data_IF_016726887287
#
_entry.id   IF_016726887287
#
_cell.length_a   1.000
_cell.length_b   1.000
_cell.length_c   1.000
_cell.angle_alpha   90.00
_cell.angle_beta   90.00
_cell.angle_gamma   90.00
#
_symmetry.space_group_name_H-M   'P 1'
#
loop_
_entity.id
_entity.type
_entity.pdbx_description
1 polymer ?
#
# COMPACT_ATOMS: atom_id res chain seq x y z
N UNK A 1 6.82 9.44 -16.82
CA UNK A 1 7.46 10.38 -15.93
C UNK A 1 7.80 9.48 -14.95
N UNK A 2 8.65 10.34 -14.16
CA UNK A 2 9.45 9.44 -13.41
C UNK A 2 8.93 8.38 -12.24
N UNK A 3 9.32 7.61 -11.90
CA UNK A 3 8.16 7.28 -10.71
C UNK A 3 8.04 5.74 -10.41
N UNK A 4 7.49 5.34 -9.50
CA UNK A 4 7.42 4.07 -9.28
C UNK A 4 6.17 3.81 -10.07
N UNK A 5 5.61 2.33 -10.41
CA UNK A 5 4.66 2.18 -11.33
C UNK A 5 3.57 1.53 -10.57
N UNK A 6 3.81 1.09 -9.55
CA UNK A 6 3.45 0.12 -8.37
C UNK A 6 4.11 0.48 -7.16
N UNK A 7 3.38 0.60 -5.87
CA UNK A 7 3.93 0.67 -4.38
C UNK A 7 3.32 -0.26 -3.43
N UNK A 8 3.33 -1.46 -2.91
CA UNK A 8 2.61 -1.66 -2.16
C UNK A 8 3.66 -1.79 -0.28
N UNK A 9 2.54 -1.02 0.57
CA UNK A 9 2.57 -0.86 1.79
C UNK A 9 1.96 -1.60 2.67
N UNK A 10 3.34 -2.44 3.44
CA UNK A 10 3.11 -3.36 4.09
C UNK A 10 2.84 -2.92 5.97
N UNK A 11 2.07 -3.45 6.37
CA UNK A 11 1.56 -3.12 7.75
C UNK A 11 2.73 -3.47 8.89
N UNK A 12 3.88 -2.97 9.49
CA UNK A 12 4.33 -3.70 10.55
C UNK A 12 4.48 -3.22 11.77
N UNK A 13 3.47 -2.48 11.95
CA UNK A 13 2.97 -1.79 13.09
C UNK A 13 2.76 -2.81 14.25
N UNK A 14 3.95 -3.08 15.27
CA UNK A 14 3.66 -3.93 17.17
C UNK A 14 3.15 -3.25 17.77
N UNK A 15 2.04 -3.86 18.21
CA UNK A 15 1.12 -3.43 19.55
C UNK A 15 1.09 -4.63 20.53
N UNK A 16 2.15 -5.24 20.31
CA UNK A 16 2.52 -6.07 21.68
C UNK A 16 1.82 -7.29 21.54
N UNK A 17 1.64 -8.36 22.07
CA UNK A 17 1.11 -10.04 22.31
C UNK A 17 -0.39 -9.83 22.59
N UNK A 18 -0.80 -8.78 23.53
CA UNK A 18 -2.18 -8.88 23.94
C UNK A 18 -2.91 -7.74 23.14
N UNK A 19 -2.84 -7.10 22.16
CA UNK A 19 -3.27 -6.12 21.98
C UNK A 19 -4.57 -6.51 21.19
N UNK A 20 -5.97 -5.84 21.39
CA UNK A 20 -7.38 -6.35 21.06
C UNK A 20 -6.95 -6.29 19.38
N UNK A 21 -6.92 -5.31 19.07
CA UNK A 21 -7.09 -4.89 17.66
C UNK A 21 -5.61 -5.87 16.58
N UNK A 22 -4.65 -6.77 17.63
CA UNK A 22 -3.43 -8.02 16.95
C UNK A 22 -2.41 -6.92 16.41
N UNK A 23 -1.61 -7.17 15.77
CA UNK A 23 -0.49 -6.85 15.42
C UNK A 23 0.17 -7.26 14.41
N UNK A 24 0.35 -6.13 13.13
CA UNK A 24 0.87 -7.25 11.48
C UNK A 24 1.74 -7.32 11.62
N UNK A 25 2.76 -6.66 12.41
CA UNK A 25 3.97 -7.66 12.53
C UNK A 25 4.38 -8.98 12.94
N UNK A 26 3.50 -9.26 14.11
CA UNK A 26 3.07 -10.57 14.98
C UNK A 26 2.52 -11.42 14.19
N UNK A 27 1.63 -10.91 13.26
CA UNK A 27 0.73 -12.25 12.21
C UNK A 27 1.60 -12.31 10.96
N UNK A 28 3.13 -12.30 10.97
CA UNK A 28 3.88 -12.51 9.71
C UNK A 28 3.89 -11.23 8.82
N UNK A 29 3.95 -9.95 9.10
CA UNK A 29 4.66 -8.87 8.31
C UNK A 29 5.56 -8.31 7.74
N UNK A 30 6.29 -8.73 8.48
CA UNK A 30 7.48 -9.14 8.32
C UNK A 30 7.78 -9.78 7.33
N UNK A 31 7.30 -11.15 7.27
CA UNK A 31 8.01 -12.16 6.20
C UNK A 31 7.07 -11.67 4.88
N UNK A 32 6.25 -10.97 5.07
CA UNK A 32 5.13 -10.95 3.67
C UNK A 32 6.05 -9.51 3.08
N UNK A 33 7.04 -8.56 4.02
CA UNK A 33 7.87 -8.10 3.43
C UNK A 33 8.63 -8.19 2.46
N UNK A 34 9.40 -9.51 3.45
CA UNK A 34 10.89 -9.63 3.03
C UNK A 34 10.65 -10.16 1.82
N UNK A 35 9.66 -11.56 1.79
CA UNK A 35 8.96 -12.04 0.23
C UNK A 35 8.92 -10.88 -0.72
N UNK A 36 7.66 -10.05 -0.38
CA UNK A 36 7.97 -9.05 -1.35
C UNK A 36 8.80 -8.51 -2.00
N UNK A 37 9.71 -8.42 -0.95
CA UNK A 37 11.34 -7.70 -1.52
C UNK A 37 12.28 -8.77 -2.61
N UNK A 38 12.12 -9.86 -2.21
CA UNK A 38 12.95 -10.43 -2.46
C UNK A 38 11.89 -10.90 -4.08
N UNK A 39 10.72 -11.29 -4.01
CA UNK A 39 10.25 -11.34 -5.55
C UNK A 39 10.36 -10.36 -6.62
N UNK A 40 10.19 -8.83 -6.13
CA UNK A 40 10.47 -8.04 -6.95
C UNK A 40 11.90 -7.94 -7.31
N UNK A 41 12.64 -7.98 -6.45
CA UNK A 41 14.01 -8.53 -7.24
C UNK A 41 14.33 -9.10 -7.96
N UNK A 42 13.85 -10.22 -7.61
CA UNK A 42 13.73 -11.67 -8.69
C UNK A 42 13.37 -12.08 -9.71
N UNK A 43 12.18 -10.58 -9.90
CA UNK A 43 11.68 -10.68 -11.80
C UNK A 43 11.89 -9.74 -12.23
N UNK A 44 13.33 -8.66 -11.63
CA UNK A 44 13.96 -7.45 -12.51
C UNK A 44 13.09 -6.32 -12.60
N UNK A 45 11.84 -6.10 -11.67
CA UNK A 45 11.38 -4.97 -11.47
C UNK A 45 11.74 -3.90 -10.41
N UNK A 46 13.04 -3.66 -9.58
CA UNK A 46 13.91 -2.65 -9.19
C UNK A 46 13.20 -1.57 -9.70
N UNK A 47 13.13 -0.28 -9.53
CA UNK A 47 12.91 0.44 -9.41
C UNK A 47 11.55 1.00 -10.30
N UNK A 48 11.03 -0.19 -10.67
CA UNK A 48 9.40 0.08 -11.10
C UNK A 48 8.29 -0.17 -10.07
N UNK A 49 8.50 -1.27 -9.49
CA UNK A 49 7.75 -1.60 -8.24
C UNK A 49 8.55 -1.28 -7.05
N UNK A 50 8.04 -0.54 -5.64
CA UNK A 50 8.12 -0.91 -4.89
C UNK A 50 7.59 -1.33 -3.43
N UNK A 51 8.13 -2.38 -2.51
CA UNK A 51 7.28 -2.77 -1.28
C UNK A 51 8.40 -1.81 -0.16
N UNK A 52 7.33 -1.00 0.53
CA UNK A 52 7.38 -0.23 1.82
C UNK A 52 7.07 -0.90 3.23
N UNK A 53 7.51 -0.73 4.29
CA UNK A 53 7.48 -1.37 5.59
C UNK A 53 6.43 0.23 6.21
N UNK A 54 5.66 -0.03 6.85
CA UNK A 54 4.68 1.07 6.95
C UNK A 54 4.53 1.14 8.52
N UNK A 55 3.83 1.71 9.58
CA UNK A 55 3.38 1.75 10.93
C UNK A 55 1.53 1.51 10.65
N UNK A 56 1.29 1.51 11.33
CA UNK A 56 -0.32 1.35 11.55
C UNK A 56 -0.92 2.24 10.09
N UNK A 57 -1.97 1.24 9.19
CA UNK A 57 -2.39 1.92 8.02
C UNK A 57 -3.79 1.71 8.53
N UNK A 58 -4.51 1.57 9.74
CA UNK A 58 -5.63 1.47 10.16
C UNK A 58 -6.63 0.41 10.39
N UNK A 59 -5.98 -0.67 9.61
CA UNK A 59 -6.90 -2.12 9.24
C UNK A 59 -6.11 -3.62 9.79
N UNK A 60 -5.76 -3.10 11.17
CA UNK A 60 -4.95 -3.62 12.11
C UNK A 60 -5.39 -5.27 12.19
N UNK A 61 -7.14 -5.19 12.38
CA UNK A 61 -7.72 -6.36 12.84
C UNK A 61 -7.64 -7.45 11.32
N UNK A 62 -7.18 -6.87 10.18
CA UNK A 62 -7.38 -7.77 8.94
C UNK A 62 -5.88 -7.96 8.70
N UNK A 63 -4.52 -7.93 9.26
CA UNK A 63 -3.28 -7.76 9.02
C UNK A 63 -2.85 -9.28 9.20
N UNK A 64 -2.18 -9.69 8.32
CA UNK A 64 -1.18 -8.65 7.84
C UNK A 64 -2.02 -7.68 6.56
N UNK A 65 -1.35 -6.51 6.39
CA UNK A 65 -2.05 -5.88 5.79
C UNK A 65 -1.38 -5.46 4.31
N UNK A 66 -1.86 -5.41 3.39
CA UNK A 66 -0.68 -4.81 2.31
C UNK A 66 -2.14 -3.84 1.43
N UNK A 67 -1.18 -2.69 1.47
CA UNK A 67 -2.06 -1.24 0.30
C UNK A 67 -1.31 -1.28 -1.08
N UNK A 68 -2.02 -1.35 -2.27
CA UNK A 68 -1.47 -1.80 -3.63
C UNK A 68 -1.99 0.14 -3.73
N UNK A 69 -1.18 0.82 -4.29
CA UNK A 69 -1.27 1.81 -5.12
C UNK A 69 -0.45 1.74 -6.18
N UNK A 70 -1.19 2.69 -7.49
CA UNK A 70 -2.23 3.62 -6.86
C UNK A 70 -3.85 3.22 -7.11
N UNK A 71 -3.82 2.02 -7.02
CA UNK A 71 -4.70 1.29 -7.84
C UNK A 71 -6.28 1.35 -6.49
N UNK A 72 -5.04 0.99 -5.25
CA UNK A 72 -5.66 1.53 -3.77
C UNK A 72 -6.59 0.53 -3.42
N UNK A 73 -5.73 -0.72 -3.97
CA UNK A 73 -6.34 -2.34 -3.90
C UNK A 73 -5.71 -2.92 -1.78
N UNK A 74 -6.70 -3.00 -1.04
CA UNK A 74 -6.59 -3.81 0.29
C UNK A 74 -6.80 -4.76 -0.01
N UNK A 75 -5.06 -5.57 0.78
CA UNK A 75 -5.45 -7.27 1.03
C UNK A 75 -5.20 -7.67 2.43
N UNK A 76 -5.58 -8.34 3.04
CA UNK A 76 -5.26 -8.59 4.62
C UNK A 76 -5.73 -9.99 4.05
N UNK A 77 -4.99 -10.72 5.35
CA UNK A 77 -4.52 -11.52 6.05
C UNK A 77 -3.37 -12.28 4.95
N UNK A 78 -2.38 -11.60 4.38
CA UNK A 78 -1.51 -12.07 3.86
C UNK A 78 -0.49 -12.46 4.18
N UNK A 79 0.17 -13.81 3.82
CA UNK A 79 1.20 -14.55 4.55
C UNK A 79 1.91 -14.86 3.50
N UNK A 80 3.20 -14.91 3.47
CA UNK A 80 4.16 -15.41 3.03
C UNK A 80 4.55 -15.85 1.35
N UNK A 81 3.58 -16.81 1.70
CA UNK A 81 3.16 -17.65 1.10
C UNK A 81 2.07 -17.58 -0.44
N UNK A 82 1.44 -16.57 -0.13
CA UNK A 82 0.73 -15.15 -1.19
C UNK A 82 1.25 -14.62 -2.23
N UNK A 83 2.65 -14.30 -1.80
CA UNK A 83 3.09 -13.17 -1.83
C UNK A 83 3.50 -13.32 -3.92
N UNK A 84 3.91 -14.73 -3.75
CA UNK A 84 4.35 -14.27 -5.12
C UNK A 84 2.93 -14.26 -6.54
N UNK A 85 1.95 -14.60 -5.26
CA UNK A 85 0.33 -14.72 -6.54
C UNK A 85 0.03 -13.46 -6.47
N UNK A 86 0.62 -12.66 -5.39
CA UNK A 86 0.29 -11.07 -5.60
C UNK A 86 1.04 -10.55 -6.54
N UNK A 87 2.64 -10.68 -6.72
CA UNK A 87 3.25 -10.03 -7.50
C UNK A 87 2.64 -10.43 -9.17
N UNK A 88 2.62 -11.81 -8.93
CA UNK A 88 2.48 -12.13 -10.73
C UNK A 88 1.15 -12.22 -11.00
N UNK A 89 0.14 -12.04 -10.21
CA UNK A 89 -1.47 -11.46 -10.72
C UNK A 89 -1.66 -10.00 -10.34
N UNK A 90 -1.23 -9.25 -9.09
CA UNK A 90 -1.32 -8.03 -9.24
C UNK A 90 -0.68 -7.10 -9.67
N UNK A 91 0.25 -7.33 -9.46
CA UNK A 91 1.62 -5.90 -10.09
C UNK A 91 2.11 -6.80 -11.35
N UNK A 92 2.45 -7.72 -11.77
CA UNK A 92 2.27 -8.26 -13.60
C UNK A 92 1.26 -7.93 -14.22
N UNK A 93 0.16 -8.80 -14.01
CA UNK A 93 -1.25 -8.56 -14.13
C UNK A 93 -2.05 -8.17 -14.18
N UNK A 94 -1.59 -7.10 -13.55
CA UNK A 94 -2.85 -6.30 -13.57
C UNK A 94 -4.14 -6.64 -13.03
N UNK A 95 -4.34 -7.32 -12.62
CA UNK A 95 -5.48 -8.31 -11.91
C UNK A 95 -5.96 -8.21 -10.53
N UNK A 96 -6.64 -8.16 -9.94
CA UNK A 96 -6.97 -8.15 -8.22
C UNK A 96 -6.95 -9.67 -8.06
N UNK A 97 -6.21 -9.79 -6.72
CA UNK A 97 -6.33 -11.08 -6.07
C UNK A 97 -7.85 -11.18 -5.04
N UNK A 98 -8.44 -11.49 -5.69
CA UNK A 98 -9.69 -11.62 -4.88
C UNK A 98 -9.63 -12.12 -3.92
N UNK A 99 -9.28 -13.25 -3.68
CA UNK A 99 -9.92 -14.30 -2.62
C UNK A 99 -8.85 -13.43 -1.54
N UNK A 100 -7.69 -12.39 -1.28
CA UNK A 100 -6.96 -11.93 -0.67
C UNK A 100 -7.51 -10.03 -0.53
N UNK A 101 -8.45 -9.56 -0.82
CA UNK A 101 -8.99 -8.77 -1.11
C UNK A 101 -10.00 -8.21 -0.10
N UNK A 102 -9.26 -7.14 0.79
CA UNK A 102 -10.65 -6.70 1.66
C UNK A 102 -11.57 -6.28 1.26
N UNK A 103 -13.06 -6.47 1.33
CA UNK A 103 -14.34 -5.81 1.13
C UNK A 103 -14.46 -4.28 1.80
N UNK A 104 -15.45 -3.65 1.13
CA UNK A 104 -15.70 -2.07 1.58
C UNK A 104 -16.23 -2.35 3.26
N UNK A 105 -17.05 -3.44 2.92
CA UNK A 105 -17.57 -3.86 4.85
C UNK A 105 -16.56 -3.83 5.70
N UNK A 106 -15.71 -4.45 5.03
CA UNK A 106 -14.32 -4.61 6.11
C UNK A 106 -13.81 -3.67 6.10
N UNK A 107 -13.15 -2.46 5.79
CA UNK A 107 -12.46 -1.68 5.95
C UNK A 107 -13.07 -0.95 6.56
N UNK A 108 -11.83 0.12 7.32
CA UNK A 108 -12.55 1.07 8.11
C UNK A 108 -12.32 2.63 7.65
N UNK A 109 -12.99 2.39 6.85
CA UNK A 109 -12.85 4.07 6.01
C UNK A 109 -14.39 4.53 6.50
N UNK A 110 -14.32 5.99 6.16
CA UNK A 110 -15.36 7.05 6.07
C UNK A 110 -15.98 6.73 4.62
N UNK A 111 -17.23 6.46 4.00
CA UNK A 111 -17.15 6.24 2.81
C UNK A 111 -17.28 7.29 1.99
N UNK A 112 -16.65 8.01 1.07
CA UNK A 112 -16.63 8.76 0.11
C UNK A 112 -17.37 9.75 0.00
N UNK A 113 -18.28 9.25 -0.51
CA UNK A 113 -20.01 10.03 -0.35
C UNK A 113 -20.27 10.96 0.14
N UNK A 114 -19.77 10.19 1.82
CA UNK A 114 -19.90 11.49 3.30
C UNK A 114 -18.56 12.40 3.49
N UNK A 115 -17.42 12.23 2.95
CA UNK A 115 -16.72 13.40 2.53
C UNK A 115 -15.97 13.02 0.89
N UNK A 116 -15.62 13.37 0.23
CA UNK A 116 -15.06 13.73 -0.66
C UNK A 116 -13.94 14.54 -0.82
N UNK A 117 -12.88 14.54 -1.10
CA UNK A 117 -11.86 15.66 -1.20
C UNK A 117 -11.77 16.09 -2.68
N UNK A 118 -10.94 17.36 -2.71
CA UNK A 118 -11.08 17.16 -4.41
C UNK A 118 -9.96 16.86 -5.29
N UNK A 119 -9.78 16.59 -6.42
CA UNK A 119 -8.63 16.04 -6.88
C UNK A 119 -7.23 17.13 -6.80
N UNK A 120 -6.38 16.00 -6.97
CA UNK A 120 -5.16 17.19 -6.81
C UNK A 120 -4.89 17.52 -7.86
N UNK A 121 -4.53 18.72 -7.90
CA UNK A 121 -3.98 19.36 -9.29
C UNK A 121 -2.70 19.90 -8.98
N UNK A 122 -1.87 20.09 -10.63
CA UNK A 122 -0.98 21.22 -10.63
C UNK A 122 -1.24 22.42 -10.68
N UNK A 123 -0.71 23.23 -10.69
CA UNK A 123 -0.59 24.45 -10.49
C UNK A 123 -0.22 24.91 -11.94
N UNK A 124 -0.70 25.50 -12.85
CA UNK A 124 -0.23 26.06 -14.16
C UNK A 124 0.96 26.76 -14.25
N UNK A 125 1.80 26.53 -14.81
CA UNK A 125 3.30 26.99 -15.23
C UNK A 125 2.82 28.88 -15.52
N UNK A 126 3.50 29.63 -14.85
CA UNK A 126 2.97 31.04 -15.31
C UNK A 126 2.32 31.59 -14.30
N UNK A 127 1.12 30.54 -13.62
CA UNK A 127 0.29 31.42 -12.54
C UNK A 127 0.27 32.30 -11.59
N UNK A 128 1.54 31.65 -10.94
CA UNK A 128 1.98 32.71 -9.92
C UNK A 128 3.71 32.68 -9.57
N UNK A 129 4.17 33.55 -10.29
CA UNK A 129 5.81 33.54 -9.92
C UNK A 129 6.59 33.69 -8.80
N UNK A 130 5.48 34.72 -7.94
CA UNK A 130 5.82 35.24 -6.60
C UNK A 130 5.95 33.60 -6.12
N UNK A 131 5.02 32.89 -5.77
CA UNK A 131 5.06 31.46 -5.01
C UNK A 131 5.96 30.35 -5.65
N UNK A 132 6.69 30.95 -6.76
CA UNK A 132 7.88 30.02 -6.69
C UNK A 132 9.00 30.30 -6.22
N UNK A 133 9.00 31.20 -5.74
CA UNK A 133 10.06 31.40 -5.13
C UNK A 133 10.28 31.00 -4.03
N UNK A 134 9.16 31.50 -3.11
CA UNK A 134 8.78 30.94 -2.01
C UNK A 134 9.21 29.53 -1.78
N UNK A 135 8.93 28.47 -2.76
CA UNK A 135 8.36 27.33 -2.41
C UNK A 135 10.36 26.64 -2.63
N UNK A 136 11.37 27.27 -3.19
CA UNK A 136 12.28 27.21 -3.55
C UNK A 136 13.10 26.72 -1.85
N UNK A 137 12.76 27.61 -1.01
CA UNK A 137 13.26 27.97 0.24
C UNK A 137 13.09 26.63 1.16
#
# INVERSE_FOLDING_TARGET
>A
MPGYQRMLFVCLNDRGDEHPRGSCARAGGDQVLDRLRAGIHERGLKGVVRAVGTRCLGQCAHGPVVACQPEEIWYGKVQAEHVDQLIDRHVLGGEVVEELELSEEELVFVPREERALPPIRRREPGTDAGSAAARDA
#
